data_IF_014191847443
#
_entry.id   IF_014191847443
#
_cell.length_a   1.000
_cell.length_b   1.000
_cell.length_c   1.000
_cell.angle_alpha   90.00
_cell.angle_beta   90.00
_cell.angle_gamma   90.00
#
_symmetry.space_group_name_H-M   'P 1'
#
loop_
_entity.id
_entity.type
_entity.pdbx_description
1 polymer ?
#
# COMPACT_ATOMS: atom_id res chain seq x y z
N UNK A 1 8.49 -10.56 -11.41
CA UNK A 1 7.68 -9.40 -12.55
C UNK A 1 7.44 -10.56 -13.69
N UNK A 2 6.28 -11.34 -13.83
CA UNK A 2 5.67 -11.75 -15.18
C UNK A 2 4.67 -10.71 -15.64
N UNK A 3 4.12 -11.48 -16.95
CA UNK A 3 3.10 -10.84 -17.50
C UNK A 3 3.45 -9.44 -18.42
N UNK A 4 2.53 -9.24 -18.35
CA UNK A 4 2.23 -7.90 -19.72
C UNK A 4 2.12 -6.56 -18.88
N UNK A 5 2.88 -5.43 -19.20
CA UNK A 5 3.26 -3.97 -18.37
C UNK A 5 1.77 -3.81 -18.17
N UNK A 6 -0.01 -3.99 -18.60
CA UNK A 6 -0.65 -3.68 -18.35
C UNK A 6 -1.34 -4.15 -16.94
N UNK A 7 -1.07 -5.37 -16.48
CA UNK A 7 -1.14 -6.62 -15.69
C UNK A 7 -0.21 -5.91 -14.58
N UNK A 8 1.01 -5.30 -14.69
CA UNK A 8 1.64 -4.62 -13.56
C UNK A 8 1.21 -3.59 -13.22
N UNK A 9 0.36 -2.91 -14.28
CA UNK A 9 0.00 -1.70 -13.59
C UNK A 9 -1.46 -1.92 -12.65
N UNK A 10 -2.21 -2.95 -13.29
CA UNK A 10 -3.37 -3.17 -11.99
C UNK A 10 -2.82 -3.86 -11.40
N UNK A 11 -1.73 -4.71 -10.71
CA UNK A 11 -1.25 -4.51 -9.81
C UNK A 11 -1.30 -3.78 -8.73
N UNK A 12 -0.31 -2.81 -9.54
CA UNK A 12 0.25 -1.35 -8.45
C UNK A 12 -0.99 -0.99 -8.10
N UNK A 13 -1.49 -0.66 -8.40
CA UNK A 13 -3.42 -0.14 -8.37
C UNK A 13 -4.22 -0.90 -7.52
N UNK A 14 -4.03 -2.15 -7.39
CA UNK A 14 -4.83 -2.83 -6.26
C UNK A 14 -3.94 -3.10 -5.20
N UNK A 15 -2.46 -3.12 -5.28
CA UNK A 15 -1.49 -3.49 -4.12
C UNK A 15 -1.89 -2.09 -3.19
N UNK A 16 -2.14 -0.53 -4.24
CA UNK A 16 -1.65 0.34 -3.21
C UNK A 16 -3.08 0.75 -3.20
N UNK A 17 -4.60 0.58 -3.41
CA UNK A 17 -5.40 0.64 -2.80
C UNK A 17 -5.63 -0.33 -1.75
N UNK A 18 -5.34 -1.46 -1.59
CA UNK A 18 -5.11 -2.57 -0.26
C UNK A 18 -4.48 -2.15 0.70
N UNK A 19 -3.16 -1.09 0.88
CA UNK A 19 -2.44 -0.38 1.06
C UNK A 19 -2.80 0.56 2.65
N UNK A 20 -3.71 1.48 1.82
CA UNK A 20 -4.53 2.24 1.98
C UNK A 20 -5.57 2.23 2.75
N UNK A 21 -6.71 1.58 2.17
CA UNK A 21 -7.83 0.58 2.42
C UNK A 21 -7.22 0.25 4.15
N UNK A 22 -6.36 -0.88 4.36
CA UNK A 22 -6.37 -1.42 5.71
C UNK A 22 -5.33 -0.42 6.61
N UNK A 23 -4.21 0.39 5.57
CA UNK A 23 -3.41 1.38 7.09
C UNK A 23 -3.95 2.81 7.12
N UNK A 24 -4.46 3.24 6.38
CA UNK A 24 -5.03 4.81 6.31
C UNK A 24 -6.93 4.42 7.47
N UNK A 25 -7.11 3.03 7.17
CA UNK A 25 -8.46 2.20 7.49
C UNK A 25 -8.51 2.51 8.96
N UNK A 26 -7.53 1.95 9.30
CA UNK A 26 -6.67 1.64 10.72
C UNK A 26 -6.61 3.02 11.08
N UNK A 27 -6.27 4.51 10.98
CA UNK A 27 -6.21 5.16 11.41
C UNK A 27 -7.46 5.97 11.25
N UNK A 28 -8.28 5.77 10.26
CA UNK A 28 -9.51 6.59 10.80
C UNK A 28 -10.45 5.49 11.80
N UNK A 29 -10.25 4.54 11.84
CA UNK A 29 -11.01 3.36 12.90
C UNK A 29 -10.78 4.11 14.32
N UNK A 30 -9.43 4.42 14.36
CA UNK A 30 -8.62 4.41 15.84
C UNK A 30 -8.82 6.43 15.88
N UNK A 31 -9.10 7.16 15.32
CA UNK A 31 -9.53 8.64 15.49
C UNK A 31 -10.67 9.10 15.00
N UNK A 32 -11.34 8.79 13.88
CA UNK A 32 -12.75 9.23 13.91
C UNK A 32 -13.51 8.71 14.97
N UNK A 33 -14.77 9.58 15.17
CA UNK A 33 -15.83 9.65 16.21
C UNK A 33 -16.71 8.83 15.62
N UNK A 34 -17.12 7.89 16.57
CA UNK A 34 -18.57 6.41 16.57
C UNK A 34 -17.61 5.13 15.63
N UNK A 35 -16.38 4.94 15.85
CA UNK A 35 -15.98 4.07 14.98
C UNK A 35 -15.54 3.12 16.15
N UNK A 36 -15.74 1.30 15.75
CA UNK A 36 -15.22 0.35 16.95
C UNK A 36 -14.44 0.79 17.49
N UNK A 37 -12.93 0.97 17.43
CA UNK A 37 -11.65 1.46 18.12
C UNK A 37 -11.83 2.88 18.70
N UNK A 38 -12.86 3.52 18.59
CA UNK A 38 -12.95 4.85 18.82
C UNK A 38 -15.45 5.53 19.44
N UNK A 39 -15.10 4.36 20.55
CA UNK A 39 -16.41 4.53 20.50
C UNK A 39 -16.83 5.86 21.42
N UNK A 40 -15.75 6.49 22.10
CA UNK A 40 -16.12 7.55 23.27
C UNK A 40 -15.10 8.68 22.34
N UNK A 41 -15.55 9.77 22.28
CA UNK A 41 -14.52 11.04 21.90
C UNK A 41 -13.30 10.84 22.25
N UNK A 42 -12.46 10.70 21.37
CA UNK A 42 -10.82 10.88 21.85
C UNK A 42 -10.21 9.57 22.76
N UNK A 43 -10.69 8.42 23.11
CA UNK A 43 -9.86 7.47 23.47
C UNK A 43 -10.00 6.63 22.37
N UNK A 44 -8.81 6.41 21.81
CA UNK A 44 -8.16 4.92 20.94
C UNK A 44 -7.94 3.74 21.34
N UNK A 45 -8.70 3.19 21.27
CA UNK A 45 -9.24 2.04 21.75
C UNK A 45 -8.42 0.93 20.84
N UNK A 46 -7.09 1.28 20.06
CA UNK A 46 -5.92 0.53 19.66
C UNK A 46 -4.87 1.29 19.46
N UNK A 47 -4.86 2.52 19.37
CA UNK A 47 -3.30 3.25 19.52
C UNK A 47 -2.61 3.04 18.40
N UNK A 48 -1.52 3.14 18.61
CA UNK A 48 -0.10 3.07 17.39
C UNK A 48 -0.11 1.65 16.81
N UNK A 49 -0.44 0.84 18.07
CA UNK A 49 -0.45 -0.43 17.63
C UNK A 49 -1.02 -1.03 16.24
N UNK A 50 -2.59 -0.62 16.83
CA UNK A 50 -3.85 -1.35 15.78
C UNK A 50 -3.66 -0.54 14.61
N UNK A 51 -3.03 0.57 14.47
CA UNK A 51 -2.06 1.47 13.16
C UNK A 51 -1.33 0.48 12.30
N UNK A 52 -0.19 0.29 13.23
CA UNK A 52 1.55 -0.36 12.45
C UNK A 52 0.84 -1.61 12.53
N UNK A 53 0.07 -2.90 13.01
CA UNK A 53 -0.59 -3.85 12.01
C UNK A 53 -1.54 -3.52 11.03
N UNK A 54 -2.33 -2.20 10.74
CA UNK A 54 -3.01 -1.97 9.77
C UNK A 54 -2.35 -1.50 8.26
N UNK A 55 -0.82 -0.84 8.82
CA UNK A 55 0.19 -0.99 7.76
C UNK A 55 0.98 -1.99 7.53
N UNK A 56 1.41 -2.36 8.41
CA UNK A 56 1.94 -4.14 8.17
C UNK A 56 1.10 -5.16 6.88
N UNK A 57 -0.38 -5.36 7.87
CA UNK A 57 -0.97 -6.30 6.85
C UNK A 57 -1.31 -5.65 5.54
N UNK A 58 -1.51 -4.15 5.44
CA UNK A 58 -1.48 -3.12 4.41
C UNK A 58 -0.21 -3.45 2.97
N UNK A 59 1.19 -3.69 3.42
CA UNK A 59 2.08 -4.26 2.66
C UNK A 59 2.24 -5.79 2.53
N UNK A 60 2.17 -6.45 3.45
CA UNK A 60 2.19 -7.89 3.74
C UNK A 60 1.70 -8.31 2.46
N UNK A 61 0.07 -8.19 2.24
CA UNK A 61 -0.94 -8.85 1.69
C UNK A 61 -0.94 -8.24 0.27
N UNK A 62 -0.45 -7.57 -0.60
CA UNK A 62 -0.09 -6.57 -1.71
C UNK A 62 1.08 -7.95 -1.92
N UNK A 63 2.26 -7.77 -1.05
CA UNK A 63 3.62 -8.61 -1.81
C UNK A 63 3.03 -10.01 -1.79
N UNK A 64 2.29 -10.76 -1.23
CA UNK A 64 1.96 -12.04 -1.25
C UNK A 64 0.82 -12.08 -2.44
N UNK A 65 0.44 -11.13 -2.75
CA UNK A 65 -1.13 -11.43 -3.92
C UNK A 65 -0.05 -11.12 -5.37
N UNK A 66 0.92 -9.97 -5.46
CA UNK A 66 1.08 -9.62 -6.41
C UNK A 66 2.33 -9.03 -6.75
N UNK A 67 3.17 -9.59 -5.45
CA UNK A 67 4.93 -9.46 -6.01
C UNK A 67 5.50 -9.73 -7.00
N UNK A 68 4.87 -11.42 -7.48
CA UNK A 68 5.18 -12.27 -8.76
C UNK A 68 4.93 -11.32 -9.97
N UNK A 69 4.04 -10.66 -10.01
CA UNK A 69 3.57 -10.19 -10.72
C UNK A 69 4.15 -8.37 -10.75
N UNK A 70 3.63 -7.78 -10.60
CA UNK A 70 4.53 -6.09 -10.58
C UNK A 70 5.26 -5.88 -9.86
N UNK A 71 6.36 -6.80 -9.17
CA UNK A 71 7.32 -6.72 -7.92
C UNK A 71 6.62 -5.91 -6.71
N UNK A 72 5.32 -5.63 -6.76
CA UNK A 72 4.47 -5.03 -5.47
C UNK A 72 5.81 -3.33 -5.17
N UNK A 73 5.88 -2.62 -5.73
CA UNK A 73 6.22 -1.38 -5.22
C UNK A 73 5.19 -0.38 -4.28
N UNK A 74 3.89 -0.50 -4.73
CA UNK A 74 2.76 -0.39 -3.91
C UNK A 74 3.34 1.29 -3.30
N UNK A 75 4.52 1.81 -3.54
CA UNK A 75 5.32 3.27 -3.59
C UNK A 75 5.45 3.78 -4.31
N UNK A 76 5.94 5.26 -4.75
CA UNK A 76 6.52 6.06 -5.87
C UNK A 76 8.11 5.90 -5.15
N UNK A 77 8.23 6.26 -3.89
CA UNK A 77 9.81 5.87 -3.56
C UNK A 77 10.32 4.56 -3.64
N UNK A 78 9.73 3.67 -3.64
CA UNK A 78 10.55 2.50 -3.54
C UNK A 78 10.75 2.29 -5.63
N UNK A 79 9.70 2.73 -6.43
CA UNK A 79 10.05 2.78 -7.81
C UNK A 79 11.00 3.66 -8.32
N UNK A 80 11.41 4.62 -7.64
CA UNK A 80 12.20 5.61 -8.57
C UNK A 80 13.66 5.04 -7.68
N UNK A 81 13.78 4.48 -6.27
CA UNK A 81 14.58 4.33 -5.78
C UNK A 81 15.32 2.75 -6.47
N UNK A 82 14.47 1.96 -7.06
CA UNK A 82 15.00 0.66 -7.58
C UNK A 82 15.80 1.31 -9.50
N UNK A 83 14.72 2.20 -9.72
CA UNK A 83 15.48 2.65 -11.03
C UNK A 83 16.45 3.26 -10.79
N UNK A 84 16.98 4.30 -9.95
CA UNK A 84 17.96 4.82 -10.03
C UNK A 84 19.27 3.53 -9.50
N UNK A 85 18.87 2.56 -9.05
CA UNK A 85 19.87 1.30 -8.88
C UNK A 85 19.84 0.68 -9.97
N UNK A 86 19.35 0.90 -11.14
CA UNK A 86 19.20 0.05 -12.53
C UNK A 86 18.59 -1.33 -12.37
N UNK A 87 17.46 -1.32 -11.64
CA UNK A 87 16.64 -2.57 -11.27
C UNK A 87 15.40 -2.62 -12.13
N UNK A 88 14.83 -1.22 -12.13
CA UNK A 88 13.70 -0.68 -12.69
C UNK A 88 14.10 -0.03 -13.85
N UNK A 89 12.88 -0.21 -15.22
CA UNK A 89 13.34 0.37 -15.90
C UNK A 89 12.77 2.05 -15.70
N UNK A 90 13.56 2.99 -16.50
CA UNK A 90 13.32 4.41 -16.31
C UNK A 90 11.60 4.61 -16.89
N UNK A 91 11.72 4.17 -18.55
CA UNK A 91 9.97 4.27 -18.98
C UNK A 91 9.15 3.78 -18.32
N UNK A 92 9.20 3.71 -17.61
CA UNK A 92 7.50 2.53 -16.71
C UNK A 92 7.98 3.09 -15.38
N UNK A 93 8.57 4.18 -14.91
CA UNK A 93 8.64 4.82 -13.75
C UNK A 93 6.77 6.08 -13.06
N UNK A 94 7.14 6.73 -14.32
CA UNK A 94 5.36 7.04 -14.37
C UNK A 94 4.84 6.78 -14.44
N UNK A 95 4.42 5.57 -15.29
CA UNK A 95 2.80 4.58 -15.01
C UNK A 95 3.18 3.95 -13.73
N UNK A 96 3.92 3.75 -13.09
CA UNK A 96 4.13 2.78 -12.12
C UNK A 96 3.61 3.75 -10.91
N UNK A 97 3.80 4.86 -10.70
CA UNK A 97 3.27 6.21 -9.89
C UNK A 97 1.91 6.55 -10.08
N UNK A 98 1.12 6.67 -11.43
CA UNK A 98 0.22 7.11 -11.85
C UNK A 98 -0.79 5.54 -11.59
N UNK A 99 -0.44 4.59 -11.63
CA UNK A 99 -0.92 3.48 -10.93
C UNK A 99 -1.12 3.41 -9.38
N UNK A 100 0.07 3.43 -8.90
CA UNK A 100 -0.10 3.53 -7.27
C UNK A 100 -1.00 4.68 -6.83
#
# INVERSE_FOLDING_TARGET
MSGPWISRYIAEFFGTAILVILGNGAVANSFLKGTTANGTNGQSNGGWNFIAWGFGFGVMLPAMLFGSISGNHINPAITIGEAACGIFPWTHVVPYIIAQ
#
